data_IF_021993977212
#
_entry.id   IF_021993977212
#
_cell.length_a   1.000
_cell.length_b   1.000
_cell.length_c   1.000
_cell.angle_alpha   90.00
_cell.angle_beta   90.00
_cell.angle_gamma   90.00
#
_symmetry.space_group_name_H-M   'P 1'
#
loop_
_entity.id
_entity.type
_entity.pdbx_description
1 polymer ?
#
# COMPACT_ATOMS: atom_id res chain seq x y z
N UNK A 1 34.91 51.73 -1.71
CA UNK A 1 34.20 51.16 -0.79
C UNK A 1 33.71 49.23 -1.09
N UNK A 2 34.13 48.95 -0.65
CA UNK A 2 33.50 47.46 -0.66
C UNK A 2 32.48 47.12 -1.78
N UNK A 3 33.33 45.87 -2.66
CA UNK A 3 32.50 44.99 -3.06
C UNK A 3 33.31 43.59 -2.62
N UNK A 4 32.14 42.90 -2.10
CA UNK A 4 32.62 41.72 -1.46
C UNK A 4 32.26 40.54 -1.51
N UNK A 5 31.85 40.04 -3.56
CA UNK A 5 31.46 38.97 -3.59
C UNK A 5 31.42 37.25 -2.90
N UNK A 6 30.25 37.40 -2.31
CA UNK A 6 30.20 35.98 -1.80
C UNK A 6 30.63 34.85 -2.91
N UNK A 7 31.34 34.02 -2.37
CA UNK A 7 31.61 32.89 -3.24
C UNK A 7 30.40 31.98 -3.02
N UNK A 8 29.79 31.17 -3.88
CA UNK A 8 28.88 30.12 -3.75
C UNK A 8 29.82 29.04 -4.02
N UNK A 9 30.17 28.38 -3.27
CA UNK A 9 31.22 26.75 -3.88
C UNK A 9 30.57 25.66 -3.66
N UNK A 10 29.17 25.29 -4.14
CA UNK A 10 29.08 23.75 -3.81
C UNK A 10 29.73 22.78 -4.29
N UNK A 11 30.57 22.05 -3.41
CA UNK A 11 31.22 20.37 -3.54
C UNK A 11 30.54 19.21 -4.42
N UNK A 12 31.13 19.17 -5.13
CA UNK A 12 30.64 18.09 -6.88
C UNK A 12 29.79 16.98 -6.04
N UNK A 13 30.75 16.79 -4.62
CA UNK A 13 29.51 15.87 -3.45
C UNK A 13 28.77 15.73 -3.25
N UNK A 14 28.48 17.11 -3.10
CA UNK A 14 27.14 17.37 -2.12
C UNK A 14 26.08 17.77 -4.12
N UNK A 15 26.44 18.16 -5.17
CA UNK A 15 25.71 18.26 -5.99
C UNK A 15 25.15 17.00 -6.62
N UNK A 16 25.92 16.18 -6.20
CA UNK A 16 25.66 14.36 -7.19
C UNK A 16 24.68 13.96 -5.63
N UNK A 17 24.73 14.08 -4.45
CA UNK A 17 24.24 13.35 -3.80
C UNK A 17 22.87 14.35 -3.50
N UNK A 18 22.87 15.63 -4.12
CA UNK A 18 21.47 16.05 -4.24
C UNK A 18 20.50 15.79 -5.33
N UNK A 19 21.77 16.00 -6.38
CA UNK A 19 20.45 14.96 -7.71
C UNK A 19 20.17 13.46 -7.15
N UNK A 20 21.36 12.57 -7.07
CA UNK A 20 20.56 11.47 -6.47
C UNK A 20 19.51 11.78 -5.66
N UNK A 21 19.27 12.03 -4.77
CA UNK A 21 18.27 12.47 -3.58
C UNK A 21 16.95 12.88 -4.48
N UNK A 22 17.05 13.98 -5.68
CA UNK A 22 15.70 14.64 -6.29
C UNK A 22 15.24 13.13 -7.32
N UNK A 23 16.56 12.83 -7.50
CA UNK A 23 15.97 11.73 -8.79
C UNK A 23 15.05 10.31 -8.20
N UNK A 24 15.47 10.08 -6.89
CA UNK A 24 15.05 9.07 -6.07
C UNK A 24 13.33 9.44 -5.59
N UNK A 25 13.64 10.64 -5.45
CA UNK A 25 12.02 10.69 -4.52
C UNK A 25 10.93 11.31 -5.71
N UNK A 26 11.36 11.42 -6.84
CA UNK A 26 11.08 11.84 -8.11
C UNK A 26 10.26 10.18 -8.48
N UNK A 27 11.00 9.34 -8.81
CA UNK A 27 10.99 7.95 -8.68
C UNK A 27 9.49 7.28 -8.30
N UNK A 28 10.27 7.68 -6.59
CA UNK A 28 8.99 7.34 -5.60
C UNK A 28 7.59 8.41 -5.51
N UNK A 29 7.73 9.88 -6.38
CA UNK A 29 6.31 10.15 -6.57
C UNK A 29 5.62 9.52 -7.99
N UNK A 30 6.26 9.18 -8.73
CA UNK A 30 5.93 8.35 -9.86
C UNK A 30 5.41 7.17 -9.59
N UNK A 31 5.94 6.54 -8.78
CA UNK A 31 4.92 4.86 -7.82
C UNK A 31 3.87 5.42 -7.16
N UNK A 32 4.15 6.03 -6.29
CA UNK A 32 2.56 6.40 -5.84
C UNK A 32 1.56 7.05 -6.21
N UNK A 33 2.13 7.65 -7.12
CA UNK A 33 0.83 8.23 -8.56
C UNK A 33 0.11 7.36 -9.37
N UNK A 34 0.85 6.02 -9.48
CA UNK A 34 0.67 5.03 -10.38
C UNK A 34 0.20 4.22 -9.59
N UNK A 35 0.01 3.65 -8.37
CA UNK A 35 -1.12 2.67 -7.84
C UNK A 35 -1.46 3.19 -6.92
N UNK A 36 -1.34 4.62 -6.15
CA UNK A 36 -2.21 4.89 -4.83
C UNK A 36 -2.43 6.50 -5.05
N UNK A 37 -3.17 7.14 -6.18
CA UNK A 37 -3.32 8.06 -7.12
C UNK A 37 -5.22 8.69 -6.22
N UNK A 38 -4.99 8.03 -5.21
CA UNK A 38 -6.93 7.80 -4.53
C UNK A 38 -6.47 8.78 -3.05
N UNK A 39 -6.64 9.89 -3.44
CA UNK A 39 -6.60 11.00 -2.69
C UNK A 39 -7.41 12.01 -2.00
N UNK A 40 -8.77 11.28 -1.37
CA UNK A 40 -9.75 11.80 -0.70
C UNK A 40 -9.62 11.27 0.18
N UNK A 41 -10.34 11.08 1.84
CA UNK A 41 -10.30 10.85 2.64
C UNK A 41 -9.28 9.42 2.83
N UNK A 42 -8.05 9.91 2.93
CA UNK A 42 -6.91 9.50 3.40
C UNK A 42 -6.61 8.71 4.85
N UNK A 43 -6.44 8.15 5.38
CA UNK A 43 -5.76 7.82 6.81
C UNK A 43 -4.48 8.51 7.44
N UNK A 44 -4.19 8.79 8.51
CA UNK A 44 -3.02 9.04 8.96
C UNK A 44 -2.35 8.61 10.47
N UNK A 45 -1.70 8.38 11.13
CA UNK A 45 -1.37 8.41 12.11
C UNK A 45 0.46 8.80 12.48
N UNK A 46 0.71 9.03 13.60
CA UNK A 46 2.01 9.02 14.25
C UNK A 46 2.61 7.52 13.60
N UNK A 47 3.51 7.82 13.61
CA UNK A 47 4.96 6.49 12.80
C UNK A 47 5.15 6.08 14.50
N UNK A 48 5.17 5.12 15.12
CA UNK A 48 5.71 4.71 16.28
C UNK A 48 7.18 4.64 16.11
N UNK A 49 7.63 4.39 15.20
CA UNK A 49 9.04 4.19 14.89
C UNK A 49 10.13 2.75 15.14
N UNK A 50 8.87 2.16 16.29
CA UNK A 50 9.31 0.62 16.95
C UNK A 50 8.14 0.32 17.34
N UNK A 51 7.79 -1.12 16.96
CA UNK A 51 6.67 -1.75 18.45
C UNK A 51 6.63 -1.59 19.24
N UNK A 52 5.59 -0.93 20.59
CA UNK A 52 5.53 -0.53 21.42
C UNK A 52 4.32 -1.20 22.05
N UNK A 53 3.64 -2.43 21.05
CA UNK A 53 2.27 -3.11 21.65
C UNK A 53 1.35 -2.13 21.44
N UNK A 54 1.44 -1.32 20.64
CA UNK A 54 -0.17 -1.00 19.80
C UNK A 54 -0.16 -0.33 18.40
N UNK A 55 -1.47 -0.65 18.39
CA UNK A 55 -1.92 -0.35 16.55
C UNK A 55 -1.82 1.13 16.87
N UNK A 56 -1.20 1.64 15.53
CA UNK A 56 -0.96 3.16 15.18
C UNK A 56 -2.47 3.40 15.42
N UNK A 57 -2.67 4.82 16.30
CA UNK A 57 -3.91 5.60 16.46
C UNK A 57 -4.48 6.59 14.99
N UNK A 58 -4.84 5.80 13.73
CA UNK A 58 -5.49 6.10 12.77
C UNK A 58 -6.78 7.20 12.39
N UNK A 59 -6.24 8.31 11.87
CA UNK A 59 -7.54 8.85 11.73
C UNK A 59 -7.80 9.18 10.44
N UNK A 60 -9.16 9.23 9.69
CA UNK A 60 -9.20 9.73 8.49
C UNK A 60 -9.44 10.55 8.30
N UNK A 61 -8.93 11.84 7.93
CA UNK A 61 -8.86 13.33 6.93
C UNK A 61 -9.51 13.14 5.63
N UNK A 62 -10.69 14.59 5.80
CA UNK A 62 -12.29 14.73 5.13
C UNK A 62 -11.97 16.08 4.18
N UNK A 63 -11.19 17.34 5.31
CA UNK A 63 -11.15 18.61 5.03
C UNK A 63 -10.64 18.72 4.06
N UNK A 64 -9.83 18.08 3.30
CA UNK A 64 -8.89 18.53 1.78
C UNK A 64 -8.64 16.84 1.52
N UNK A 65 -8.45 16.90 -0.05
CA UNK A 65 -7.19 15.57 -0.83
C UNK A 65 -6.03 15.56 -0.83
N UNK A 66 -5.10 15.03 -0.57
CA UNK A 66 -4.10 14.80 -1.17
C UNK A 66 -3.52 15.23 -2.63
N UNK A 67 -2.81 15.42 -2.94
CA UNK A 67 -2.32 15.06 -4.49
C UNK A 67 -0.67 14.83 -4.46
N UNK A 68 -0.42 14.48 -5.56
CA UNK A 68 1.25 13.25 -5.72
C UNK A 68 1.96 13.98 -4.62
N UNK A 69 2.14 15.44 -5.01
CA UNK A 69 3.43 15.78 -3.71
C UNK A 69 3.09 16.20 -2.10
N UNK A 70 1.89 16.31 -1.56
CA UNK A 70 1.74 16.27 -0.48
C UNK A 70 1.73 14.68 0.41
N UNK A 71 1.15 13.78 -0.69
CA UNK A 71 1.31 12.31 -0.61
C UNK A 71 3.39 11.68 -0.57
N UNK A 72 3.58 12.17 -1.22
CA UNK A 72 4.96 11.92 -1.36
C UNK A 72 5.62 12.49 0.20
N UNK A 73 4.96 13.87 0.45
CA UNK A 73 6.00 14.88 1.78
C UNK A 73 5.49 13.76 3.32
N UNK A 74 4.29 12.95 2.62
CA UNK A 74 3.72 12.24 4.22
C UNK A 74 4.59 10.96 4.12
N UNK A 75 4.46 10.48 2.91
CA UNK A 75 4.88 9.14 2.71
C UNK A 75 6.64 8.49 3.31
N UNK A 76 7.31 9.71 2.82
CA UNK A 76 9.10 9.92 3.01
C UNK A 76 9.15 10.72 4.63
N UNK A 77 8.19 10.96 5.27
CA UNK A 77 7.83 11.89 6.54
C UNK A 77 8.61 10.36 8.12
N UNK A 78 9.40 10.39 8.53
CA UNK A 78 9.54 9.20 9.46
C UNK A 78 9.16 9.54 10.66
N UNK A 79 8.05 10.28 10.75
CA UNK A 79 7.10 10.68 12.28
C UNK A 79 5.63 9.88 11.24
N UNK A 80 5.58 10.20 10.25
CA UNK A 80 4.24 10.24 9.79
C UNK A 80 3.56 8.51 9.33
N UNK A 81 2.60 8.17 8.99
CA UNK A 81 2.24 7.09 8.75
C UNK A 81 1.09 7.62 7.53
N UNK A 82 0.69 7.29 6.63
CA UNK A 82 0.05 7.72 5.42
C UNK A 82 -0.81 6.52 5.22
N UNK A 83 -2.15 6.39 4.79
CA UNK A 83 -2.77 5.30 3.83
C UNK A 83 -4.01 6.15 2.92
N UNK A 84 -4.52 5.22 2.31
CA UNK A 84 -5.34 6.10 0.96
C UNK A 84 -6.69 4.68 1.35
N UNK A 85 -7.74 5.19 0.63
CA UNK A 85 -8.94 4.77 0.33
C UNK A 85 -9.26 5.04 -1.53
N UNK A 86 -9.71 3.76 -1.82
CA UNK A 86 -10.04 3.29 -3.58
C UNK A 86 -11.05 5.03 -3.68
N UNK A 87 -11.09 5.52 -4.92
CA UNK A 87 -11.90 5.96 -5.61
C UNK A 87 -13.59 5.37 -5.17
N UNK A 88 -14.68 6.21 -5.07
CA UNK A 88 -15.89 5.74 -4.40
C UNK A 88 -17.09 6.68 -5.49
N UNK A 89 -16.52 7.48 -6.29
CA UNK A 89 -16.91 7.92 -8.06
C UNK A 89 -17.75 7.06 -8.77
N UNK A 90 -18.41 6.95 -9.64
CA UNK A 90 -19.23 6.17 -10.26
C UNK A 90 -18.56 6.06 -11.83
N UNK A 91 -17.89 4.65 -11.82
CA UNK A 91 -17.37 4.13 -12.61
C UNK A 91 -15.65 4.47 -12.62
N UNK A 92 -15.20 4.71 -11.20
CA UNK A 92 -14.02 4.31 -10.75
C UNK A 92 -13.28 3.05 -10.96
N UNK A 93 -11.85 3.24 -11.29
CA UNK A 93 -11.14 2.19 -11.74
C UNK A 93 -10.13 1.92 -11.05
N UNK A 94 -9.11 0.89 -10.77
CA UNK A 94 -8.21 0.69 -9.80
C UNK A 94 -7.19 -0.16 -11.00
N UNK A 95 -6.02 -0.50 -10.32
CA UNK A 95 -5.03 -1.62 -11.46
C UNK A 95 -4.33 -2.55 -10.27
N UNK A 96 -5.36 -2.14 -8.90
CA UNK A 96 -4.44 -3.32 -8.06
C UNK A 96 -5.77 -3.63 -6.79
N UNK A 97 -5.33 -4.85 -6.13
CA UNK A 97 -6.23 -5.03 -4.83
C UNK A 97 -5.14 -5.54 -3.85
N UNK A 98 -5.56 -5.48 -2.57
CA UNK A 98 -4.82 -5.65 -1.83
C UNK A 98 -5.91 -6.72 -0.90
N UNK A 99 -5.25 -7.54 -0.42
CA UNK A 99 -5.48 -8.29 1.08
C UNK A 99 -4.76 -8.32 2.09
N UNK A 100 -5.02 -8.03 3.51
CA UNK A 100 -4.40 -7.80 4.88
C UNK A 100 -4.93 -8.78 5.77
N UNK A 101 -3.98 -9.81 5.82
CA UNK A 101 -4.01 -10.18 7.06
C UNK A 101 -2.85 -10.15 8.37
N UNK A 102 -4.11 -10.38 9.49
CA UNK A 102 -3.39 -9.56 10.58
C UNK A 102 -2.46 -11.29 11.62
N UNK A 103 -1.86 -10.78 12.15
CA UNK A 103 -0.99 -11.87 12.33
C UNK A 103 -1.43 -12.88 12.96
N UNK A 104 -2.43 -12.93 14.03
CA UNK A 104 -3.40 -13.30 14.53
C UNK A 104 -5.13 -13.66 13.47
N UNK A 105 -4.59 -13.53 12.76
CA UNK A 105 -5.65 -14.11 11.79
C UNK A 105 -5.74 -15.46 11.77
N UNK A 106 -6.59 -15.94 11.35
CA UNK A 106 -6.97 -18.02 10.77
C UNK A 106 -6.39 -18.02 9.02
N UNK A 107 -6.08 -17.30 8.73
CA UNK A 107 -5.21 -17.46 7.44
C UNK A 107 -4.19 -17.17 7.45
N UNK A 108 -3.32 -16.38 8.35
CA UNK A 108 -1.73 -15.60 8.86
C UNK A 108 -1.16 -17.21 8.23
N UNK A 109 0.52 -16.87 7.30
CA UNK A 109 0.53 -18.40 7.30
C UNK A 109 1.76 -18.72 8.15
N UNK A 110 1.75 -18.23 9.46
CA UNK A 110 2.63 -18.94 10.63
C UNK A 110 1.61 -19.61 11.24
N UNK A 111 0.77 -19.58 11.28
CA UNK A 111 -0.36 -20.23 11.82
C UNK A 111 -1.17 -21.45 11.16
N UNK A 112 -1.28 -20.94 9.71
CA UNK A 112 -1.95 -21.42 8.55
C UNK A 112 -1.97 -21.96 7.33
N UNK A 113 -0.67 -22.72 7.19
CA UNK A 113 -0.03 -22.08 6.01
C UNK A 113 -0.65 -23.01 4.68
N UNK A 114 -1.26 -24.19 5.12
CA UNK A 114 -2.39 -24.94 4.35
C UNK A 114 -3.82 -23.79 3.58
N UNK A 115 -4.44 -23.49 4.68
CA UNK A 115 -5.43 -22.48 4.74
C UNK A 115 -4.97 -21.08 3.76
N UNK A 116 -3.59 -20.26 4.11
CA UNK A 116 -3.01 -19.50 3.20
C UNK A 116 -2.80 -19.95 2.09
N UNK A 117 -1.83 -21.26 1.45
CA UNK A 117 -1.82 -21.62 0.14
C UNK A 117 -3.37 -21.98 -0.30
N UNK A 118 -4.15 -22.18 0.31
CA UNK A 118 -5.43 -22.37 -0.26
C UNK A 118 -6.34 -21.54 -0.87
N UNK A 119 -5.86 -20.56 -0.09
CA UNK A 119 -6.31 -18.98 -0.53
C UNK A 119 -5.34 -18.08 -1.95
N UNK A 120 -4.30 -18.60 -1.87
CA UNK A 120 -3.64 -18.12 -2.67
C UNK A 120 -3.62 -19.21 -3.95
N UNK A 121 -4.04 -20.50 -3.95
CA UNK A 121 -4.51 -21.09 -5.50
C UNK A 121 -5.84 -20.50 -5.96
N UNK A 122 -7.02 -20.19 -4.94
CA UNK A 122 -7.99 -19.75 -5.33
C UNK A 122 -7.88 -18.02 -6.23
N UNK A 123 -6.77 -17.53 -5.63
CA UNK A 123 -6.90 -16.61 -6.21
C UNK A 123 -6.31 -16.63 -7.84
N UNK A 124 -5.05 -17.76 -7.74
CA UNK A 124 -4.70 -17.96 -9.13
C UNK A 124 -5.70 -18.30 -10.44
N UNK A 125 -6.61 -19.73 -9.53
CA UNK A 125 -7.90 -19.78 -10.72
C UNK A 125 -9.01 -18.69 -11.11
N UNK A 126 -8.19 -17.41 -10.29
CA UNK A 126 -9.86 -16.24 -11.32
C UNK A 126 -8.77 -15.33 -11.70
N UNK A 127 -7.32 -15.57 -12.17
CA UNK A 127 -6.55 -15.25 -12.83
C UNK A 127 -5.28 -13.96 -11.90
N UNK A 128 -5.88 -14.10 -11.02
CA UNK A 128 -4.87 -13.25 -9.67
C UNK A 128 -3.55 -14.00 -9.08
N UNK A 129 -2.85 -13.95 -10.27
CA UNK A 129 -1.75 -15.21 -10.33
C UNK A 129 -0.28 -14.87 -9.70
N UNK A 130 0.03 -13.51 -9.44
CA UNK A 130 1.46 -13.33 -9.08
C UNK A 130 1.50 -11.81 -7.99
N UNK A 131 1.21 -12.56 -6.93
CA UNK A 131 1.15 -11.97 -6.01
C UNK A 131 2.36 -11.21 -5.17
N UNK A 132 2.29 -10.00 -4.70
CA UNK A 132 3.50 -9.13 -4.01
C UNK A 132 3.16 -9.04 -2.41
N UNK A 133 3.99 -9.51 -1.74
CA UNK A 133 3.92 -9.95 -0.14
C UNK A 133 4.56 -9.18 0.33
N UNK A 134 3.86 -8.21 1.32
CA UNK A 134 4.32 -7.06 2.26
C UNK A 134 4.69 -7.59 3.83
N UNK A 135 5.40 -7.42 4.53
CA UNK A 135 4.86 -7.38 5.83
C UNK A 135 4.65 -5.89 6.27
N UNK A 136 3.72 -5.77 7.17
CA UNK A 136 2.71 -4.36 6.98
C UNK A 136 3.51 -3.17 8.21
N UNK A 137 4.07 -4.05 9.14
CA UNK A 137 4.36 -3.22 9.91
C UNK A 137 5.20 -4.32 10.97
N UNK A 138 5.66 -3.87 12.08
CA UNK A 138 7.01 -4.39 13.38
C UNK A 138 5.89 -5.68 14.08
N UNK A 139 4.24 -5.50 13.37
CA UNK A 139 3.41 -6.76 14.08
C UNK A 139 3.76 -7.84 13.30
N UNK A 140 4.41 -7.99 12.09
CA UNK A 140 3.88 -8.94 11.17
C UNK A 140 3.10 -9.04 10.82
N UNK A 141 2.32 -8.16 10.31
CA UNK A 141 0.92 -8.41 9.60
C UNK A 141 1.13 -8.55 8.20
N UNK A 142 0.24 -9.64 7.19
CA UNK A 142 0.89 -9.11 5.96
C UNK A 142 0.29 -8.79 5.34
N UNK A 143 0.15 -8.44 4.57
CA UNK A 143 -0.67 -7.43 2.90
C UNK A 143 -0.13 -8.22 1.35
N UNK A 144 -1.03 -8.55 0.84
CA UNK A 144 -1.08 -9.62 -0.45
C UNK A 144 -1.55 -8.20 -1.03
N UNK A 145 -0.26 -8.02 -2.55
CA UNK A 145 -0.96 -7.13 -3.56
C UNK A 145 -1.43 -7.77 -4.51
N UNK A 146 -1.78 -8.04 -5.51
CA UNK A 146 -2.07 -8.16 -7.00
C UNK A 146 -2.30 -7.02 -7.65
N UNK A 147 -1.14 -6.87 -8.74
CA UNK A 147 -1.42 -5.62 -9.73
C UNK A 147 -1.95 -6.20 -10.64
N UNK A 148 -2.81 -5.65 -11.46
CA UNK A 148 -3.46 -5.75 -12.46
C UNK A 148 -2.98 -5.17 -13.82
N UNK A 149 -2.97 -5.49 -15.10
CA UNK A 149 -2.56 -4.98 -16.23
C UNK A 149 -3.36 -3.99 -17.30
N UNK A 150 -4.72 -4.01 -16.41
CA UNK A 150 -5.34 -3.18 -16.67
C UNK A 150 -6.58 -2.66 -15.35
N UNK A 151 -6.63 -1.19 -15.35
CA UNK A 151 -7.65 -0.60 -14.79
C UNK A 151 -8.83 -1.37 -14.70
N UNK A 152 -9.51 -2.05 -13.83
CA UNK A 152 -10.74 -2.79 -13.42
C UNK A 152 -11.72 -1.63 -12.97
N UNK A 153 -13.31 -1.98 -12.96
CA UNK A 153 -14.00 -1.30 -12.08
C UNK A 153 -13.71 -1.76 -10.71
N UNK A 154 -14.25 -0.47 -10.00
CA UNK A 154 -13.23 -1.01 -8.11
C UNK A 154 -14.57 -1.55 -7.84
N UNK A 155 -15.25 -1.64 -8.10
CA UNK A 155 -16.66 -2.43 -7.19
C UNK A 155 -16.50 -3.89 -7.89
N UNK A 156 -16.69 -4.16 -9.36
CA UNK A 156 -16.41 -5.33 -9.50
C UNK A 156 -15.23 -5.80 -8.81
N UNK A 157 -13.99 -5.29 -8.82
CA UNK A 157 -13.25 -5.81 -8.11
C UNK A 157 -13.19 -6.02 -6.40
N UNK A 158 -13.73 -5.29 -6.19
CA UNK A 158 -14.37 -5.95 -4.47
C UNK A 158 -15.46 -7.40 -4.53
N UNK A 159 -16.42 -7.19 -5.37
CA UNK A 159 -16.97 -8.23 -5.53
C UNK A 159 -16.11 -9.48 -5.94
N UNK A 160 -15.34 -9.71 -6.86
CA UNK A 160 -14.15 -10.63 -7.48
C UNK A 160 -13.65 -11.25 -6.32
N UNK A 161 -12.57 -10.24 -5.47
CA UNK A 161 -11.72 -10.63 -4.52
C UNK A 161 -12.74 -10.97 -3.17
N UNK A 162 -13.67 -10.82 -3.21
CA UNK A 162 -14.85 -11.32 -1.48
C UNK A 162 -15.27 -12.75 -2.29
N UNK A 163 -15.81 -12.83 -2.83
CA UNK A 163 -16.21 -14.35 -3.67
C UNK A 163 -14.71 -15.22 -3.91
N UNK A 164 -14.13 -14.64 -4.62
CA UNK A 164 -12.67 -16.09 -4.49
C UNK A 164 -12.51 -16.16 -2.42
N UNK A 165 -12.38 -15.37 -1.74
CA UNK A 165 -11.87 -15.50 -0.42
C UNK A 165 -12.86 -16.24 0.23
N UNK A 166 -14.75 -16.14 -0.75
CA UNK A 166 -15.52 -16.94 0.12
C UNK A 166 -15.51 -18.91 -0.48
N UNK A 167 -15.19 -18.35 -1.86
CA UNK A 167 -15.15 -19.75 -2.73
C UNK A 167 -13.61 -20.47 -1.58
N UNK A 168 -12.46 -19.73 -1.16
CA UNK A 168 -11.78 -20.62 -0.47
C UNK A 168 -12.21 -21.37 0.88
N UNK A 169 -13.09 -20.97 1.36
CA UNK A 169 -14.27 -21.24 2.56
C UNK A 169 -13.49 -20.42 3.62
N UNK A 170 -12.73 -19.27 3.59
CA UNK A 170 -13.08 -18.41 4.20
C UNK A 170 -13.55 -16.93 4.33
N UNK A 171 -13.89 -16.75 5.36
CA UNK A 171 -14.88 -15.48 5.66
C UNK A 171 -14.16 -14.29 5.97
N UNK A 172 -14.16 -13.24 4.99
CA UNK A 172 -13.74 -12.01 5.47
C UNK A 172 -14.02 -11.06 7.18
N UNK A 173 -13.57 -10.28 7.38
CA UNK A 173 -13.22 -10.49 8.86
C UNK A 173 -12.21 -9.18 9.63
N UNK A 174 -13.12 -7.92 10.18
CA UNK A 174 -12.52 -6.46 10.71
C UNK A 174 -11.35 -7.14 11.28
N UNK A 175 -9.80 -6.77 11.15
CA UNK A 175 -8.84 -6.96 12.18
C UNK A 175 -8.27 -8.76 11.54
N UNK A 176 -9.05 -9.43 11.04
CA UNK A 176 -8.48 -10.56 10.68
C UNK A 176 -8.25 -10.95 9.36
N UNK A 177 -9.05 -10.63 8.03
CA UNK A 177 -8.64 -10.58 7.03
C UNK A 177 -10.10 -10.01 6.55
N UNK A 178 -8.52 -8.64 5.75
CA UNK A 178 -9.57 -7.53 5.40
C UNK A 178 -9.05 -7.41 3.79
N UNK A 179 -10.25 -6.71 2.93
CA UNK A 179 -9.93 -6.42 1.66
C UNK A 179 -10.27 -5.23 0.97
N UNK A 180 -9.36 -5.02 0.08
CA UNK A 180 -9.03 -3.63 -0.58
C UNK A 180 -8.96 -3.75 -2.25
N UNK A 181 -10.30 -3.47 -3.01
CA UNK A 181 -11.46 -2.70 -2.08
C UNK A 181 -12.48 -3.65 -1.41
N UNK A 182 -12.88 -3.21 -0.85
CA UNK A 182 -14.44 -4.01 0.11
C UNK A 182 -15.07 -3.88 -0.62
N UNK A 183 -16.31 -4.73 -0.59
CA UNK A 183 -17.41 -5.21 -0.85
C UNK A 183 -18.68 -3.85 -0.21
N UNK A 184 -18.37 -2.71 -0.23
CA UNK A 184 -19.36 -1.78 0.16
C UNK A 184 -20.77 -1.48 0.42
N UNK A 185 -21.64 -1.59 1.46
CA UNK A 185 -23.33 -1.11 1.16
C UNK A 185 -23.53 -0.31 0.49
N UNK A 186 -24.75 -0.20 -0.27
CA UNK A 186 -24.97 0.58 -1.17
C UNK A 186 -26.01 1.20 -0.08
N UNK A 187 -25.95 2.58 -0.20
CA UNK A 187 -26.95 3.68 0.48
C UNK A 187 -27.31 4.73 -0.11
N UNK A 188 -29.09 4.76 -0.66
CA UNK A 188 -29.00 5.94 -1.72
C UNK A 188 -29.34 7.95 -0.84
N UNK A 189 -28.95 7.92 0.07
CA UNK A 189 -28.78 9.35 0.84
C UNK A 189 -27.48 9.22 1.34
N UNK A 190 -26.54 8.39 1.09
CA UNK A 190 -25.13 9.22 1.39
C UNK A 190 -24.09 7.94 0.60
N UNK A 191 -22.92 8.27 -0.27
CA UNK A 191 -21.94 8.33 -0.28
C UNK A 191 -21.13 7.06 0.63
N UNK A 192 -21.07 5.77 0.61
CA UNK A 192 -20.26 5.08 1.12
C UNK A 192 -18.77 4.64 0.55
N UNK A 193 -18.17 5.03 1.47
CA UNK A 193 -16.47 4.41 1.41
C UNK A 193 -15.40 3.27 1.37
N UNK A 194 -14.61 2.90 0.77
CA UNK A 194 -14.17 1.52 0.81
C UNK A 194 -13.63 1.96 1.83
N UNK A 195 -13.12 0.92 2.78
CA UNK A 195 -11.96 0.72 4.12
C UNK A 195 -10.77 1.74 3.28
N UNK A 196 -9.95 1.80 4.32
CA UNK A 196 -8.41 2.65 4.26
C UNK A 196 -7.24 1.82 4.77
N UNK A 197 -6.46 1.48 3.49
CA UNK A 197 -5.38 0.47 4.18
C UNK A 197 -3.98 1.30 3.99
N UNK A 198 -3.28 1.32 4.96
CA UNK A 198 -1.82 1.71 4.66
C UNK A 198 -1.25 1.66 3.67
N UNK A 199 -0.17 2.75 3.32
CA UNK A 199 0.87 2.57 2.08
C UNK A 199 1.89 1.34 2.58
N UNK A 200 2.73 0.79 1.99
CA UNK A 200 3.61 -0.06 1.88
C UNK A 200 5.26 0.50 2.01
N UNK A 201 5.83 0.15 3.04
CA UNK A 201 6.88 0.42 3.05
C UNK A 201 7.55 2.15 2.83
N UNK A 202 6.92 2.39 4.35
CA UNK A 202 6.85 3.95 4.68
C UNK A 202 8.11 3.84 6.02
N UNK A 203 9.05 4.84 5.83
CA UNK A 203 10.31 4.90 6.52
C UNK A 203 9.93 4.57 8.13
N UNK A 204 11.23 4.20 8.79
CA UNK A 204 10.64 3.25 10.11
C UNK A 204 9.74 2.33 10.33
N UNK A 205 8.80 2.05 9.44
CA UNK A 205 7.22 1.92 10.03
C UNK A 205 7.58 0.30 9.78
N UNK A 206 8.74 -0.53 10.08
CA UNK A 206 8.48 -2.13 10.14
C UNK A 206 8.00 -2.53 8.84
N UNK A 207 7.73 -1.92 7.87
CA UNK A 207 7.18 -2.96 6.50
C UNK A 207 8.46 -2.98 5.57
N UNK A 208 8.03 -4.23 5.06
CA UNK A 208 9.49 -4.69 4.58
C UNK A 208 8.59 -5.53 3.03
N UNK A 209 8.95 -5.68 2.12
CA UNK A 209 9.16 -6.22 0.38
C UNK A 209 9.40 -7.70 1.21
N UNK A 210 8.25 -8.65 0.76
CA UNK A 210 9.40 -9.93 1.14
C UNK A 210 9.28 -10.98 -0.30
N UNK A 211 10.14 -12.08 0.09
CA UNK A 211 10.46 -12.94 -1.17
C UNK A 211 9.01 -13.77 -1.33
N UNK A 212 8.97 -15.04 -2.51
CA UNK A 212 7.78 -15.92 -2.60
C UNK A 212 7.91 -17.11 -1.14
N UNK A 213 8.97 -17.15 -0.26
CA UNK A 213 9.10 -17.94 1.05
C UNK A 213 9.02 -17.16 2.23
N UNK A 214 7.87 -15.75 1.88
CA UNK A 214 7.73 -14.68 3.17
C UNK A 214 8.96 -14.30 3.46
N UNK A 215 10.01 -14.37 3.44
CA UNK A 215 11.79 -13.99 3.59
C UNK A 215 11.58 -12.31 3.67
N UNK A 216 11.90 -11.51 4.24
CA UNK A 216 12.59 -10.06 3.96
C UNK A 216 13.65 -9.75 3.08
N UNK A 217 13.40 -9.30 1.67
CA UNK A 217 14.49 -8.94 0.74
C UNK A 217 14.61 -7.61 0.73
N UNK A 218 13.57 -6.76 1.05
CA UNK A 218 13.63 -5.22 0.48
C UNK A 218 13.10 -4.20 1.41
N UNK A 219 13.68 -2.90 2.07
CA UNK A 219 13.03 -2.12 3.10
C UNK A 219 12.78 -0.88 2.01
N UNK A 220 12.93 -1.09 0.46
CA UNK A 220 13.24 -0.05 -0.68
C UNK A 220 11.19 0.59 -0.91
N UNK A 221 10.63 0.96 -1.16
CA UNK A 221 9.41 1.42 -2.26
C UNK A 221 9.69 0.95 -3.75
N UNK A 222 10.80 1.57 -3.89
CA UNK A 222 10.85 1.52 -5.53
C UNK A 222 11.05 0.18 -5.70
N UNK A 223 12.12 -0.91 -5.04
CA UNK A 223 11.51 -2.50 -5.18
C UNK A 223 10.46 -2.68 -5.55
N UNK A 224 9.58 -2.18 -4.58
CA UNK A 224 8.24 -2.70 -4.29
C UNK A 224 7.90 -2.33 -5.47
N UNK A 225 7.69 -1.24 -6.03
CA UNK A 225 7.02 -0.76 -7.35
C UNK A 225 7.81 -1.61 -8.78
N UNK A 226 8.76 -2.04 -8.79
CA UNK A 226 9.59 -3.17 -9.24
C UNK A 226 8.87 -4.43 -9.48
N UNK A 227 8.44 -4.79 -8.36
CA UNK A 227 7.62 -5.74 -7.98
C UNK A 227 6.53 -6.06 -8.28
N UNK A 228 5.02 -4.54 -8.55
CA UNK A 228 3.92 -4.36 -8.74
C UNK A 228 4.04 -4.34 -10.18
N UNK A 229 5.02 -4.02 -10.66
CA UNK A 229 5.36 -4.09 -12.54
C UNK A 229 5.18 -5.45 -12.94
N UNK A 230 6.21 -5.87 -12.38
CA UNK A 230 6.41 -7.35 -12.47
C UNK A 230 4.98 -8.40 -12.39
N UNK A 231 4.36 -8.23 -11.27
CA UNK A 231 2.76 -8.85 -11.07
C UNK A 231 2.07 -8.48 -12.01
N UNK A 232 1.66 -7.33 -12.75
CA UNK A 232 1.20 -6.22 -13.20
C UNK A 232 1.43 -6.97 -15.24
N UNK A 233 2.19 -7.62 -15.62
CA UNK A 233 2.39 -7.95 -16.79
C UNK A 233 2.02 -9.22 -16.61
N UNK A 234 1.59 -10.22 -15.50
CA UNK A 234 1.35 -11.96 -15.66
C UNK A 234 -0.22 -11.87 -15.21
N UNK A 235 -0.56 -10.81 -14.94
CA UNK A 235 -2.05 -10.74 -14.94
C UNK A 235 -3.08 -10.55 -16.00
#
# INVERSE_FOLDING_TARGET
>A
MSSCQGKVGMTQRKLKNTAHNNTELHNISQGLEKYFNHYWSFIEARNPKHYDGKKPNWRTETSFSLNNKTLLRRFIDPDSLVGVRFDTNKGSVVNYCLVDLDTFGRVHPAEYPETFQKLLDTFEEEGLVSPVFVQSSYSMGLHIFFALSEAVNTFNLACLIKRVVERAGIKPEDGHLELFPNCKFFNKNQVTNYKAHRLPLQTNSGSLLLGDELEPISDNFLDFIAYMDFSARKT
#
